data_IF_913982529407
#
_entry.id   IF_913982529407
#
_cell.length_a   1.000
_cell.length_b   1.000
_cell.length_c   1.000
_cell.angle_alpha   90.00
_cell.angle_beta   90.00
_cell.angle_gamma   90.00
#
_symmetry.space_group_name_H-M   'P 1'
#
loop_
_entity.id
_entity.type
_entity.pdbx_description
1 polymer ?
#
# COMPACT_ATOMS: atom_id res chain seq x y z
N UNK A 1 5.87 -7.05 -5.43
CA UNK A 1 6.69 -6.67 -6.28
C UNK A 1 7.83 -5.67 -5.46
N UNK A 2 8.53 -5.48 -6.12
CA UNK A 2 10.19 -4.75 -5.35
C UNK A 2 10.13 -3.70 -6.25
N UNK A 3 10.41 -2.12 -5.75
CA UNK A 3 11.00 -0.77 -6.17
C UNK A 3 12.36 -1.25 -6.34
N UNK A 4 12.86 -0.78 -7.57
CA UNK A 4 14.48 -0.49 -7.35
C UNK A 4 15.00 0.98 -6.93
N UNK A 5 15.56 0.80 -5.88
CA UNK A 5 16.10 2.19 -5.13
C UNK A 5 17.10 2.76 -5.82
N UNK A 6 16.78 4.43 -5.80
CA UNK A 6 18.13 4.90 -6.12
C UNK A 6 18.97 5.66 -4.49
N UNK A 7 19.79 6.28 -4.00
CA UNK A 7 19.96 6.52 -2.97
C UNK A 7 20.81 7.47 -3.04
N UNK A 8 20.61 8.66 -2.75
CA UNK A 8 21.68 10.26 -3.42
C UNK A 8 22.43 10.63 -1.94
N UNK A 9 23.57 10.44 -1.41
CA UNK A 9 23.93 11.57 -0.38
C UNK A 9 24.11 13.30 -0.60
N UNK A 10 23.51 13.78 -0.01
CA UNK A 10 23.92 15.48 -0.70
C UNK A 10 24.10 15.82 0.93
N UNK A 11 25.33 17.06 1.06
CA UNK A 11 25.72 17.25 2.30
C UNK A 11 24.03 17.73 2.43
N UNK A 12 24.45 17.38 4.07
CA UNK A 12 22.88 18.35 5.18
C UNK A 12 21.68 17.21 4.89
N UNK A 13 21.56 16.08 3.75
CA UNK A 13 20.30 15.17 3.33
C UNK A 13 20.49 14.20 2.62
N UNK A 14 19.76 13.00 3.61
CA UNK A 14 19.91 11.72 2.34
C UNK A 14 18.43 11.75 1.74
N UNK A 15 18.62 11.59 0.49
CA UNK A 15 17.62 11.65 -0.74
C UNK A 15 17.27 10.44 -1.37
N UNK A 16 17.03 9.69 -0.97
CA UNK A 16 16.09 8.31 -0.77
C UNK A 16 15.27 8.47 -2.23
N UNK A 17 14.85 7.89 -3.24
CA UNK A 17 13.19 7.95 -4.01
C UNK A 17 13.89 6.30 -4.84
N UNK A 18 12.58 5.28 -4.59
CA UNK A 18 12.51 4.41 -5.24
C UNK A 18 11.15 4.59 -6.32
N UNK A 19 11.39 4.18 -7.52
CA UNK A 19 10.54 4.24 -8.75
C UNK A 19 10.11 2.67 -9.28
N UNK A 20 8.79 2.42 -9.96
CA UNK A 20 8.80 1.17 -10.34
C UNK A 20 7.34 0.96 -10.46
N UNK A 21 6.72 -0.57 -10.68
CA UNK A 21 5.75 -1.49 -10.66
C UNK A 21 5.23 -1.10 -8.90
N UNK A 22 4.49 -1.16 -8.22
CA UNK A 22 3.52 -1.26 -7.07
C UNK A 22 3.18 -2.42 -7.01
N UNK A 23 2.06 -2.79 -7.66
CA UNK A 23 1.29 -3.81 -7.86
C UNK A 23 1.02 -4.24 -9.02
N UNK A 24 0.39 -5.31 -9.26
CA UNK A 24 -0.33 -5.97 -10.35
C UNK A 24 -1.23 -6.76 -10.46
N UNK A 25 -2.38 -6.64 -10.14
CA UNK A 25 -3.36 -7.43 -9.63
C UNK A 25 -4.26 -8.01 -11.05
N UNK A 26 -5.20 -9.26 -11.67
CA UNK A 26 -5.78 -9.28 -12.09
C UNK A 26 -7.19 -8.80 -12.26
N UNK A 27 -7.36 -8.07 -13.66
CA UNK A 27 -8.59 -7.25 -13.54
C UNK A 27 -10.19 -8.27 -12.97
N UNK A 28 -9.76 -9.30 -12.76
CA UNK A 28 -11.13 -10.58 -12.75
C UNK A 28 -11.24 -10.66 -10.81
N UNK A 29 -10.45 -9.79 -10.16
CA UNK A 29 -10.20 -10.00 -8.89
C UNK A 29 -11.03 -8.79 -8.41
N UNK A 30 -11.20 -8.01 -8.82
CA UNK A 30 -11.96 -6.40 -8.84
C UNK A 30 -13.68 -6.95 -8.88
N UNK A 31 -14.14 -6.00 -7.64
CA UNK A 31 -15.68 -6.41 -7.72
C UNK A 31 -16.18 -5.33 -9.50
N UNK A 32 -15.44 -4.84 -10.04
CA UNK A 32 -15.80 -4.13 -11.26
C UNK A 32 -14.69 -4.71 -11.93
N UNK A 33 -14.31 -5.73 -12.57
CA UNK A 33 -13.83 -5.99 -13.62
C UNK A 33 -13.14 -4.91 -14.81
N UNK A 34 -14.10 -4.38 -15.33
CA UNK A 34 -14.09 -3.55 -16.32
C UNK A 34 -13.58 -1.57 -15.59
N UNK A 35 -13.58 -1.83 -14.59
CA UNK A 35 -13.68 -0.50 -13.84
C UNK A 35 -12.85 -0.79 -12.72
N UNK A 36 -11.63 -1.45 -13.02
CA UNK A 36 -10.62 -1.69 -11.43
C UNK A 36 -10.27 -0.91 -11.11
N UNK A 37 -9.66 0.99 -11.81
CA UNK A 37 -9.42 1.92 -11.00
C UNK A 37 -10.56 2.25 -10.05
N UNK A 38 -12.10 2.42 -9.90
CA UNK A 38 -12.88 2.75 -9.13
C UNK A 38 -12.79 1.85 -7.61
N UNK A 39 -11.52 1.15 -7.62
CA UNK A 39 -11.22 0.65 -5.95
C UNK A 39 -10.17 1.28 -5.72
N UNK A 40 -9.51 1.80 -6.48
CA UNK A 40 -8.21 3.01 -6.13
C UNK A 40 -8.92 3.89 -5.10
N UNK A 41 -8.05 4.10 -4.41
CA UNK A 41 -9.46 5.65 -3.30
C UNK A 41 -9.25 6.91 -3.65
N UNK A 42 -9.67 7.75 -3.21
CA UNK A 42 -9.49 9.38 -3.91
C UNK A 42 -8.32 9.61 -3.16
N UNK A 43 -7.94 9.54 -2.28
CA UNK A 43 -6.37 10.15 -1.63
C UNK A 43 -5.50 9.50 -2.62
N UNK A 44 -5.33 8.01 -3.09
CA UNK A 44 -4.53 7.64 -4.32
C UNK A 44 -4.60 8.23 -5.41
N UNK A 45 -6.10 8.70 -5.91
CA UNK A 45 -5.74 9.67 -7.05
C UNK A 45 -5.46 10.74 -7.12
N UNK A 46 -4.91 11.44 -5.64
CA UNK A 46 -4.75 12.81 -5.52
C UNK A 46 -3.46 12.89 -5.34
N UNK A 47 -2.30 11.85 -5.18
CA UNK A 47 -0.66 11.74 -5.49
C UNK A 47 0.03 12.10 -4.55
N UNK A 48 -0.37 12.03 -3.22
CA UNK A 48 0.58 11.43 -2.08
C UNK A 48 -0.38 10.56 -1.07
N UNK A 49 0.32 9.65 -0.89
CA UNK A 49 -0.11 8.75 -0.05
C UNK A 49 0.49 8.03 0.90
N UNK A 50 0.52 8.47 2.10
CA UNK A 50 1.65 8.10 3.58
C UNK A 50 1.52 6.23 3.03
N UNK A 51 2.58 6.24 3.72
CA UNK A 51 2.90 4.78 3.98
C UNK A 51 3.58 4.71 5.28
N UNK A 52 2.99 3.17 6.12
CA UNK A 52 3.17 3.11 7.59
C UNK A 52 4.53 2.12 7.39
N UNK A 53 5.69 2.22 7.69
CA UNK A 53 6.30 1.08 8.45
C UNK A 53 5.52 -0.15 8.96
N UNK A 54 6.07 -1.31 7.81
CA UNK A 54 5.53 -2.58 8.33
C UNK A 54 3.79 -2.99 8.32
N UNK A 55 3.71 -3.74 8.22
CA UNK A 55 1.93 -4.01 8.00
C UNK A 55 0.84 -3.60 9.30
N UNK A 56 0.06 -3.70 9.60
CA UNK A 56 -0.75 -3.07 10.25
C UNK A 56 -1.60 -4.30 11.71
N UNK A 57 -0.87 -4.32 12.91
CA UNK A 57 -1.53 -5.79 13.55
C UNK A 57 -3.06 -5.81 13.37
N UNK A 58 -3.87 -6.80 12.66
CA UNK A 58 -4.90 -6.95 12.50
C UNK A 58 -5.07 -8.55 13.59
N UNK A 59 -5.53 -8.38 14.37
CA UNK A 59 -6.13 -9.17 15.78
C UNK A 59 -7.30 -10.26 15.09
N UNK A 60 -7.53 -11.26 15.51
CA UNK A 60 -8.57 -12.06 14.96
C UNK A 60 -10.50 -11.42 15.22
N UNK A 61 -10.70 -11.31 14.62
CA UNK A 61 -11.92 -10.51 15.22
C UNK A 61 -13.25 -12.02 15.99
N UNK A 62 -13.44 -11.81 17.10
CA UNK A 62 -14.44 -12.78 17.48
C UNK A 62 -16.11 -11.75 17.84
N UNK A 63 -16.23 -10.38 17.36
CA UNK A 63 -17.24 -9.90 17.33
C UNK A 63 -17.68 -8.83 16.32
N UNK A 64 -18.54 -8.05 16.29
CA UNK A 64 -18.97 -6.87 14.67
C UNK A 64 -17.94 -6.04 15.34
N UNK A 65 -18.01 -5.08 16.59
CA UNK A 65 -17.52 -4.00 16.93
C UNK A 65 -15.83 -4.46 16.82
N UNK A 66 -14.90 -6.05 16.90
CA UNK A 66 -13.48 -5.72 16.69
C UNK A 66 -13.23 -6.20 15.26
N UNK A 67 -14.01 -6.21 14.18
CA UNK A 67 -14.67 -6.63 12.90
C UNK A 67 -14.49 -4.97 12.51
N UNK A 68 -15.84 -4.28 12.83
CA UNK A 68 -15.61 -2.25 12.60
C UNK A 68 -14.19 -2.04 13.08
N UNK A 69 -13.77 -1.88 13.87
CA UNK A 69 -11.86 -1.81 14.24
C UNK A 69 -11.03 -1.83 13.81
N UNK A 70 -10.88 -3.21 13.23
CA UNK A 70 -10.41 -4.24 12.26
C UNK A 70 -10.45 -3.39 11.16
N UNK A 71 -11.46 -2.87 10.33
CA UNK A 71 -11.37 -2.31 9.27
C UNK A 71 -11.35 -0.59 8.78
N UNK A 72 -11.46 -0.40 10.19
CA UNK A 72 -11.54 1.46 10.60
C UNK A 72 -9.63 1.40 10.12
N UNK A 73 -8.60 0.17 11.10
CA UNK A 73 -7.30 0.14 10.69
C UNK A 73 -6.63 0.16 9.84
N UNK A 74 -7.54 -0.60 8.98
CA UNK A 74 -6.87 -0.99 7.47
C UNK A 74 -6.66 0.72 7.02
N UNK A 75 -8.23 1.32 7.17
CA UNK A 75 -8.34 2.50 6.19
C UNK A 75 -7.54 3.59 6.92
N UNK A 76 -7.24 3.73 7.73
CA UNK A 76 -6.16 4.61 8.57
C UNK A 76 -5.13 4.38 8.55
N UNK A 77 -4.25 5.89 8.46
CA UNK A 77 -2.37 5.76 8.49
C UNK A 77 -2.91 6.09 10.15
N UNK A 78 -1.57 5.09 10.83
CA UNK A 78 -1.15 5.82 12.16
C UNK A 78 -0.03 6.89 11.87
N UNK A 79 -0.53 7.80 12.16
CA UNK A 79 1.32 8.74 11.72
C UNK A 79 2.29 8.53 12.32
N UNK A 80 2.22 7.64 13.27
CA UNK A 80 3.32 7.56 14.61
C UNK A 80 4.11 6.57 13.58
N UNK A 81 3.88 5.57 13.02
CA UNK A 81 4.16 4.79 11.71
C UNK A 81 4.39 5.14 10.27
N UNK A 82 3.79 6.25 9.89
CA UNK A 82 4.32 6.57 8.58
C UNK A 82 5.85 6.40 8.54
N UNK A 83 6.32 5.93 7.23
CA UNK A 83 7.78 5.96 7.08
C UNK A 83 8.22 6.28 5.15
N UNK A 84 7.07 6.79 4.67
CA UNK A 84 7.23 7.72 4.04
C UNK A 84 6.13 7.93 2.84
N UNK A 85 6.02 8.35 1.53
CA UNK A 85 4.39 8.23 1.01
C UNK A 85 5.03 8.06 -0.25
N UNK A 86 3.80 7.66 -1.22
CA UNK A 86 4.15 7.07 -2.90
C UNK A 86 3.56 8.44 -3.34
N UNK A 87 4.09 8.95 -4.37
CA UNK A 87 3.63 10.26 -5.00
C UNK A 87 3.42 9.44 -6.93
N UNK A 88 3.74 10.64 -7.20
CA UNK A 88 3.48 10.55 -9.36
C UNK A 88 2.67 9.24 -9.77
N UNK A 89 1.76 8.82 -9.32
CA UNK A 89 1.02 7.31 -9.08
C UNK A 89 0.76 7.22 -10.62
N UNK A 90 0.76 6.58 -11.26
CA UNK A 90 0.08 5.96 -12.68
C UNK A 90 -0.54 4.66 -12.62
N UNK A 91 -1.27 4.54 -13.25
CA UNK A 91 -2.44 3.23 -13.45
C UNK A 91 -2.70 3.03 -14.81
N UNK A 92 -3.08 1.86 -15.08
CA UNK A 92 -3.73 1.70 -16.18
C UNK A 92 -3.72 -0.64 -16.43
N UNK A 93 -4.28 -1.07 -17.08
CA UNK A 93 -4.56 -2.18 -17.50
C UNK A 93 -3.77 -2.41 -18.77
N UNK A 94 -2.86 -3.90 -18.29
CA UNK A 94 -1.47 -4.27 -19.05
C UNK A 94 -2.05 -5.64 -19.02
N UNK A 95 -2.43 -6.77 -20.09
CA UNK A 95 -2.46 -8.22 -20.26
C UNK A 95 -3.17 -8.55 -18.91
N UNK A 96 -4.15 -7.60 -19.00
CA UNK A 96 -6.17 -8.19 -18.49
C UNK A 96 -4.77 -7.86 -16.69
N UNK A 97 -4.32 -7.12 -16.21
CA UNK A 97 -4.00 -7.14 -14.87
C UNK A 97 -4.49 -5.26 -15.07
N UNK A 98 -4.40 -5.21 -13.31
CA UNK A 98 -4.73 -3.41 -13.29
C UNK A 98 -3.60 -3.39 -12.60
N UNK A 99 -2.23 -2.29 -13.75
CA UNK A 99 -1.08 -2.65 -12.72
C UNK A 99 -1.00 -0.81 -11.89
N UNK A 100 -0.53 -0.21 -11.02
CA UNK A 100 -0.28 0.81 -10.82
C UNK A 100 1.19 0.80 -10.56
N UNK A 101 1.72 1.92 -11.27
CA UNK A 101 3.22 2.09 -10.49
C UNK A 101 3.19 3.64 -9.53
N UNK A 102 4.42 4.21 -9.34
CA UNK A 102 4.63 5.17 -8.62
C UNK A 102 5.91 5.70 -8.23
N UNK A 103 6.49 6.81 -7.29
CA UNK A 103 7.28 7.15 -6.66
C UNK A 103 6.94 6.92 -5.18
N UNK A 104 8.07 6.48 -4.45
CA UNK A 104 7.71 6.61 -3.12
C UNK A 104 9.66 7.29 -2.72
N UNK A 105 9.06 8.03 -1.84
CA UNK A 105 9.51 8.64 -1.05
C UNK A 105 9.88 9.24 0.60
N UNK A 106 11.07 8.50 1.17
CA UNK A 106 11.13 8.20 2.60
C UNK A 106 10.77 9.94 3.42
N UNK A 107 10.04 9.86 4.71
CA UNK A 107 8.92 10.56 4.87
C UNK A 107 8.63 10.26 6.65
N UNK A 108 8.21 11.33 7.29
CA UNK A 108 7.69 10.81 8.82
C UNK A 108 8.92 10.63 9.94
N UNK A 109 8.42 9.92 10.53
CA UNK A 109 8.92 9.40 12.21
C UNK A 109 9.74 8.74 11.81
N UNK A 110 8.80 7.66 10.54
CA UNK A 110 10.08 5.95 10.60
C UNK A 110 10.64 6.10 9.47
N UNK A 111 10.98 7.75 8.89
CA UNK A 111 12.03 7.58 7.45
C UNK A 111 13.44 6.99 7.73
N UNK A 112 13.62 7.00 8.59
CA UNK A 112 15.35 6.12 8.96
C UNK A 112 14.68 4.76 8.33
N UNK A 113 14.04 3.88 8.98
CA UNK A 113 13.84 2.29 8.62
C UNK A 113 13.47 2.36 6.77
N UNK A 114 12.79 3.46 6.73
CA UNK A 114 12.81 3.07 4.99
C UNK A 114 14.00 3.37 4.15
N UNK A 115 14.63 4.22 4.75
CA UNK A 115 15.92 4.89 4.03
C UNK A 115 17.18 3.81 4.14
N UNK A 116 17.00 2.74 5.46
CA UNK A 116 17.69 1.54 5.49
C UNK A 116 17.72 0.38 4.66
N UNK A 117 16.13 0.43 4.55
CA UNK A 117 15.57 -0.67 3.64
C UNK A 117 16.19 -0.55 2.31
N UNK A 118 15.87 1.03 1.60
CA UNK A 118 16.29 1.52 0.29
C UNK A 118 18.02 1.23 0.19
N UNK A 119 18.80 1.33 1.24
CA UNK A 119 20.03 0.87 1.13
C UNK A 119 20.76 -0.51 0.73
N UNK A 120 19.83 -0.64 1.49
CA UNK A 120 19.55 -2.83 0.91
C UNK A 120 19.20 -3.13 -0.55
N UNK A 121 18.84 -1.96 -1.41
CA UNK A 121 18.87 -2.47 -2.68
C UNK A 121 17.40 -2.28 -3.29
N UNK A 122 16.43 -2.81 -2.35
CA UNK A 122 15.42 -3.16 -2.45
C UNK A 122 14.02 -2.47 -1.55
N UNK A 123 12.70 -1.78 -1.90
CA UNK A 123 11.83 -1.55 -1.12
C UNK A 123 10.76 -2.25 -1.96
N UNK A 124 9.61 -2.55 -0.57
CA UNK A 124 8.45 -3.42 -1.01
C UNK A 124 7.36 -2.63 -0.34
N UNK A 125 6.10 -2.05 -1.45
CA UNK A 125 5.10 -1.56 -1.11
C UNK A 125 4.24 -2.44 -1.22
N UNK A 126 3.81 -2.38 -0.39
CA UNK A 126 2.19 -3.49 0.00
C UNK A 126 0.73 -2.25 -0.17
N UNK A 127 -0.07 -3.21 -1.21
CA UNK A 127 -1.35 -2.54 -0.66
C UNK A 127 -2.07 -2.89 0.20
N UNK A 128 -2.95 -2.07 0.98
CA UNK A 128 -3.98 -2.84 2.00
C UNK A 128 -5.44 -2.71 0.85
N UNK A 129 -5.80 -4.02 0.78
CA UNK A 129 -7.11 -4.39 0.22
C UNK A 129 -7.77 -4.56 1.14
N UNK A 130 -9.57 -4.39 0.48
CA UNK A 130 -10.33 -4.31 1.51
C UNK A 130 -11.33 -5.29 0.25
N UNK A 131 -11.78 -6.44 0.97
CA UNK A 131 -12.31 -7.49 0.08
C UNK A 131 -13.81 -6.73 0.38
N UNK A 132 -15.17 -7.49 -0.64
CA UNK A 132 -16.25 -7.62 -0.16
C UNK A 132 -17.11 -8.48 -0.15
N UNK A 133 -18.01 -8.96 0.26
CA UNK A 133 -18.44 -10.07 0.18
C UNK A 133 -18.45 -11.22 -0.26
N UNK A 134 -18.31 -10.91 -1.56
CA UNK A 134 -17.50 -12.10 -2.61
C UNK A 134 -16.63 -12.49 -2.91
N UNK A 135 -15.43 -11.50 -1.75
CA UNK A 135 -14.03 -11.85 -2.24
C UNK A 135 -13.59 -11.51 -3.06
N UNK A 136 -14.46 -10.34 -3.98
CA UNK A 136 -13.73 -8.76 -4.86
C UNK A 136 -13.15 -7.78 -4.10
N UNK A 137 -12.01 -7.09 -5.06
CA UNK A 137 -11.46 -6.08 -4.22
C UNK A 137 -12.49 -4.85 -4.41
N UNK A 138 -12.75 -4.55 -3.46
CA UNK A 138 -14.03 -3.27 -3.61
C UNK A 138 -13.09 -1.96 -2.76
N UNK A 139 -12.09 -1.85 -2.47
CA UNK A 139 -10.82 -0.48 -2.07
C UNK A 139 -9.81 -0.72 -1.87
N UNK A 140 -8.92 0.06 -2.35
CA UNK A 140 -7.46 -0.13 -1.88
C UNK A 140 -7.15 1.52 -1.38
N UNK A 141 -7.12 1.75 -0.16
CA UNK A 141 -7.06 2.30 0.75
C UNK A 141 -5.48 3.68 0.77
N UNK A 142 -4.81 2.30 0.87
CA UNK A 142 -3.33 2.85 1.19
C UNK A 142 -2.11 1.72 0.93
N UNK A 143 -1.08 1.67 1.44
CA UNK A 143 0.19 1.13 0.86
C UNK A 143 0.99 1.43 2.40
N UNK A 144 1.81 -0.08 2.58
CA UNK A 144 2.61 0.01 3.79
C UNK A 144 4.21 -0.52 3.31
N UNK A 145 5.07 0.30 3.47
CA UNK A 145 6.98 -0.84 3.26
C UNK A 145 6.79 -1.68 3.54
N UNK A 146 7.15 -2.96 3.80
CA UNK A 146 7.32 -3.87 4.32
C UNK A 146 8.22 -4.89 3.41
N UNK A 147 9.41 -5.85 4.79
CA UNK A 147 10.26 -6.29 4.80
C UNK A 147 10.19 -7.68 4.00
N UNK A 148 8.98 -8.17 3.67
CA UNK A 148 9.17 -9.83 2.98
C UNK A 148 7.94 -9.57 2.30
N UNK A 149 8.07 -10.06 1.43
CA UNK A 149 6.61 -10.52 0.13
C UNK A 149 5.65 -10.99 1.22
N UNK A 150 4.30 -10.29 1.80
CA UNK A 150 3.68 -10.58 2.61
C UNK A 150 2.20 -9.93 1.98
N UNK A 151 1.47 -11.13 1.18
CA UNK A 151 -0.04 -10.76 1.28
C UNK A 151 -1.00 -10.14 2.26
N UNK A 152 -0.62 -9.25 2.86
CA UNK A 152 -0.77 -8.91 4.25
C UNK A 152 -2.86 -8.68 3.88
N UNK A 153 -3.73 -8.19 3.97
CA UNK A 153 -5.10 -8.16 3.95
C UNK A 153 -5.96 -8.51 3.51
N UNK A 154 -6.78 -9.00 3.12
CA UNK A 154 -7.94 -9.60 2.88
C UNK A 154 -9.13 -9.72 4.24
N UNK A 155 -10.10 -8.24 4.18
CA UNK A 155 -10.42 -8.28 5.35
C UNK A 155 -12.22 -8.67 4.59
N UNK A 156 -12.71 -10.24 4.39
CA UNK A 156 -13.77 -10.42 4.34
C UNK A 156 -14.81 -10.23 5.26
N UNK A 157 -16.01 -9.22 4.54
CA UNK A 157 -17.15 -8.79 5.01
C UNK A 157 -17.98 -10.02 6.02
N UNK A 158 -16.96 -10.85 6.57
CA UNK A 158 -18.10 -11.32 7.05
C UNK A 158 -17.94 -11.73 8.74
N UNK A 159 -19.58 -11.02 9.87
CA UNK A 159 -19.84 -11.82 10.53
C UNK A 159 -20.68 -12.66 10.21
N UNK A 160 -20.62 -13.88 10.47
CA UNK A 160 -21.59 -15.10 10.84
C UNK A 160 -22.83 -15.30 11.62
#
# INVERSE_FOLDING_TARGET
MKLQTEVKEIPAQTVATASGLIFSIPCEDFKDPHRPDEAVSLALRRGHVFCEYDAPVIKPCRSFKELEDANRRVRAIDLDRVCGYVSNICYGIVEGHFQLRGDFTPHGPLKAQAVELMRAGTIMISPRIHLDLNGKISCIPSFDVVVEETPRYQLIHTVK
#
